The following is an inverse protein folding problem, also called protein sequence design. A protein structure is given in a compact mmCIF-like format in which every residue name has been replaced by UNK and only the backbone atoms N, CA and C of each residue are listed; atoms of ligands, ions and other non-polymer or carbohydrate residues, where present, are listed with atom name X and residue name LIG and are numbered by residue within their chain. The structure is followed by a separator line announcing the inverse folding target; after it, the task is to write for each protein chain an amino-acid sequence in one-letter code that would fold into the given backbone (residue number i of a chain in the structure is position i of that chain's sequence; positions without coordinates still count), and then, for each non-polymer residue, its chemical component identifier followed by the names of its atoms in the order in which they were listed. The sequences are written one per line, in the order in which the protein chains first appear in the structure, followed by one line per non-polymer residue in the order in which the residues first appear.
data_IF_397044343720
#
_entry.id   IF_397044343720
#
_cell.length_a   1.000
_cell.length_b   1.000
_cell.length_c   1.000
_cell.angle_alpha   90.00
_cell.angle_beta   90.00
_cell.angle_gamma   90.00
#
_symmetry.space_group_name_H-M   'P 1'
#
loop_
_entity.id
_entity.type
_entity.pdbx_description
1 polymer ?
#
# COMPACT_ATOMS: atom_id res chain seq x y z
N UNK A 1 48.94 -0.12 -85.13
CA UNK A 1 48.12 -1.37 -84.68
C UNK A 1 48.14 -1.22 -83.13
N UNK A 2 47.03 -0.51 -82.83
CA UNK A 2 46.37 -0.15 -81.02
C UNK A 2 45.15 -1.22 -80.87
N UNK A 3 45.87 -1.88 -79.83
CA UNK A 3 43.95 -2.69 -79.31
C UNK A 3 43.96 -1.49 -78.09
N UNK A 4 42.76 -1.57 -78.32
CA UNK A 4 42.01 -0.97 -77.11
C UNK A 4 41.40 -2.52 -76.39
N UNK A 5 41.57 -2.28 -75.10
CA UNK A 5 41.25 -2.74 -73.71
C UNK A 5 40.39 -1.82 -73.30
N UNK A 6 39.01 -2.14 -73.56
CA UNK A 6 37.94 -2.13 -72.62
C UNK A 6 37.74 -3.04 -71.37
N UNK A 7 38.02 -2.08 -70.00
CA UNK A 7 37.48 -2.60 -68.90
C UNK A 7 36.20 -2.68 -68.35
N UNK A 8 35.72 -3.36 -68.73
CA UNK A 8 34.01 -2.77 -68.16
C UNK A 8 33.99 -3.64 -66.54
N UNK A 9 33.66 -2.34 -65.65
CA UNK A 9 33.33 -1.71 -64.52
C UNK A 9 32.33 -2.40 -64.30
N UNK A 10 32.04 -3.19 -62.88
CA UNK A 10 31.06 -4.01 -62.53
C UNK A 10 30.99 -3.52 -61.21
N UNK A 11 29.79 -2.27 -61.55
CA UNK A 11 29.08 -2.06 -60.11
C UNK A 11 28.35 -3.30 -59.52
N UNK A 12 28.86 -3.45 -58.14
CA UNK A 12 28.24 -4.30 -57.43
C UNK A 12 27.17 -3.41 -56.34
N UNK A 13 26.10 -3.48 -56.87
CA UNK A 13 25.03 -3.13 -55.99
C UNK A 13 24.76 -3.51 -54.40
N UNK A 14 25.32 -3.09 -53.60
CA UNK A 14 25.21 -3.68 -51.96
C UNK A 14 23.52 -3.13 -51.65
N UNK A 15 22.81 -4.21 -51.70
CA UNK A 15 21.58 -3.69 -51.02
C UNK A 15 21.73 -3.69 -49.10
N UNK A 16 21.61 -2.61 -48.73
CA UNK A 16 21.76 -2.94 -47.35
C UNK A 16 19.95 -3.05 -46.65
N UNK A 17 20.11 -4.02 -46.25
CA UNK A 17 18.81 -4.04 -45.57
C UNK A 17 19.00 -3.84 -44.19
N UNK A 18 18.18 -2.93 -43.84
CA UNK A 18 17.79 -2.39 -42.52
C UNK A 18 16.66 -3.27 -42.18
N UNK A 19 17.41 -4.21 -41.00
CA UNK A 19 16.90 -4.45 -39.81
C UNK A 19 16.10 -4.05 -38.73
N UNK A 20 14.50 -3.67 -39.48
CA UNK A 20 13.67 -2.24 -38.28
C UNK A 20 13.51 -3.56 -37.03
N UNK A 21 14.49 -2.55 -35.98
CA UNK A 21 14.25 -3.15 -34.37
C UNK A 21 12.43 -2.92 -34.09
N UNK A 22 11.88 -4.02 -34.10
CA UNK A 22 10.30 -3.66 -33.63
C UNK A 22 10.84 -3.80 -32.10
N UNK A 23 10.76 -2.18 -31.76
CA UNK A 23 10.52 -2.14 -30.04
C UNK A 23 9.02 -2.27 -29.73
N UNK A 24 8.76 -3.70 -29.02
CA UNK A 24 7.68 -4.39 -28.42
C UNK A 24 7.46 -3.55 -26.73
N UNK A 25 6.44 -2.11 -27.10
CA UNK A 25 6.31 -1.85 -25.83
C UNK A 25 5.30 -2.62 -24.91
N UNK A 26 6.10 -3.36 -24.06
CA UNK A 26 5.17 -4.02 -22.43
C UNK A 26 4.47 -2.91 -22.20
N UNK A 27 2.98 -3.33 -22.23
CA UNK A 27 1.76 -3.26 -21.70
C UNK A 27 2.19 -2.47 -19.75
N UNK A 28 2.56 -1.32 -19.80
CA UNK A 28 2.55 -0.85 -18.19
C UNK A 28 1.37 -1.35 -17.59
N UNK A 29 1.28 -2.57 -16.63
CA UNK A 29 0.63 -3.03 -16.26
C UNK A 29 -0.39 -1.57 -15.12
N UNK A 30 -1.15 -1.55 -15.12
CA UNK A 30 -2.08 -0.42 -14.08
C UNK A 30 -1.56 -0.68 -12.96
N UNK A 31 -1.10 -0.48 -11.95
CA UNK A 31 -1.11 -0.48 -10.26
C UNK A 31 -2.67 -0.91 -10.20
N UNK A 32 -2.78 -2.08 -9.29
CA UNK A 32 -3.87 -2.48 -8.73
C UNK A 32 -4.47 -1.35 -7.61
N UNK A 33 -5.78 -0.92 -7.91
CA UNK A 33 -5.85 -0.15 -7.17
C UNK A 33 -6.56 -0.35 -5.72
N UNK A 34 -5.47 0.23 -4.65
CA UNK A 34 -5.41 0.09 -3.17
C UNK A 34 -6.84 0.19 -2.75
N UNK A 35 -7.30 0.11 -1.59
CA UNK A 35 -8.52 0.21 -0.90
C UNK A 35 -8.42 -0.67 0.65
N UNK A 36 -9.04 0.29 1.97
CA UNK A 36 -9.49 -0.45 2.89
C UNK A 36 -10.79 0.18 3.55
N UNK A 37 -11.58 -0.52 3.76
CA UNK A 37 -12.84 -0.72 4.16
C UNK A 37 -12.80 -0.82 5.71
N UNK A 38 -13.55 -0.37 6.36
CA UNK A 38 -14.06 -0.51 7.93
C UNK A 38 -15.29 0.01 9.04
N UNK A 39 -15.14 -0.83 9.66
CA UNK A 39 -16.41 -0.17 10.39
C UNK A 39 -16.10 0.09 11.98
N UNK A 40 -16.28 1.13 12.42
CA UNK A 40 -15.61 1.89 13.23
C UNK A 40 -16.48 2.12 14.18
N UNK A 41 -17.12 0.96 15.85
CA UNK A 41 -18.29 1.65 16.64
C UNK A 41 -19.18 1.51 15.55
N UNK A 42 -19.84 1.36 14.51
CA UNK A 42 -20.81 1.23 13.89
C UNK A 42 -20.22 1.72 12.42
N UNK A 43 -19.98 2.86 12.54
CA UNK A 43 -19.56 3.79 11.35
C UNK A 43 -18.54 3.42 10.68
N UNK A 44 -19.01 4.33 9.66
CA UNK A 44 -18.07 3.15 7.83
C UNK A 44 -16.88 4.19 8.07
N UNK A 45 -16.18 3.52 7.97
CA UNK A 45 -14.63 4.23 7.51
C UNK A 45 -13.74 3.70 5.99
N UNK A 46 -13.83 4.25 5.38
CA UNK A 46 -12.93 3.85 3.99
C UNK A 46 -11.71 4.62 3.37
N UNK A 47 -10.35 4.11 2.95
CA UNK A 47 -9.40 4.77 2.30
C UNK A 47 -9.45 4.60 0.90
N UNK A 48 -9.10 5.59 0.24
CA UNK A 48 -8.74 5.15 -1.38
C UNK A 48 -7.75 5.26 -1.45
N UNK A 49 -7.21 5.11 -2.90
CA UNK A 49 -5.62 4.31 -3.74
C UNK A 49 -4.71 5.30 -2.83
N UNK A 50 -4.54 6.61 -3.01
CA UNK A 50 -4.29 7.86 -2.28
C UNK A 50 -3.96 8.07 -0.94
N UNK A 51 -4.94 7.26 -0.14
CA UNK A 51 -4.91 7.45 1.35
C UNK A 51 -4.34 6.39 2.17
N UNK A 52 -3.47 4.73 1.00
CA UNK A 52 -3.30 3.98 1.53
C UNK A 52 -1.90 4.24 1.42
N UNK A 53 -1.08 3.59 2.44
CA UNK A 53 0.16 3.57 2.29
C UNK A 53 1.02 2.03 3.02
N UNK A 54 1.18 1.16 2.31
CA UNK A 54 1.93 -0.28 2.09
C UNK A 54 3.37 -0.40 2.38
N UNK A 55 3.87 -0.18 3.43
CA UNK A 55 5.77 -0.84 3.05
C UNK A 55 5.52 -1.71 3.73
N UNK A 56 6.91 -2.52 3.40
CA UNK A 56 7.84 -3.47 4.03
C UNK A 56 9.07 -2.83 3.84
N UNK A 57 9.10 -2.26 4.53
CA UNK A 57 10.81 -1.44 4.52
C UNK A 57 12.05 -1.95 5.08
N UNK A 58 11.71 -3.42 5.85
CA UNK A 58 12.80 -4.34 6.45
C UNK A 58 12.33 -6.08 6.14
N UNK A 59 13.25 -6.91 5.95
CA UNK A 59 12.45 -7.86 5.92
C UNK A 59 12.17 -8.12 7.69
N UNK A 60 10.36 -8.71 7.21
CA UNK A 60 9.50 -8.92 8.76
C UNK A 60 8.90 -7.85 9.46
N UNK A 61 9.14 -7.41 8.78
CA UNK A 61 7.71 -5.65 9.31
C UNK A 61 7.54 -5.52 7.81
N UNK A 62 5.81 -5.42 8.50
CA UNK A 62 4.91 -4.98 7.72
C UNK A 62 4.06 -3.73 8.49
N UNK A 63 4.00 -2.82 7.52
CA UNK A 63 3.13 -1.46 7.89
C UNK A 63 2.39 -1.00 7.12
N UNK A 64 1.13 -0.44 7.60
CA UNK A 64 -0.19 -0.38 6.92
C UNK A 64 -0.77 0.36 7.10
N UNK A 65 -0.98 1.67 6.36
CA UNK A 65 -1.43 2.73 6.63
C UNK A 65 -2.67 3.38 5.97
N UNK A 66 -3.96 4.01 6.34
CA UNK A 66 -4.76 4.08 5.86
C UNK A 66 -5.56 5.68 6.32
N UNK A 67 -5.87 6.35 5.58
CA UNK A 67 -6.11 7.95 5.47
C UNK A 67 -8.28 7.92 5.43
N UNK A 68 -8.86 8.53 5.75
CA UNK A 68 -10.11 8.50 5.22
C UNK A 68 -10.00 9.04 4.01
N UNK A 69 -10.86 8.51 3.35
CA UNK A 69 -10.89 8.57 1.66
C UNK A 69 -11.16 10.49 1.75
N UNK A 70 -10.50 10.74 0.25
CA UNK A 70 -10.01 11.74 0.07
C UNK A 70 -9.06 13.15 0.68
N UNK A 71 -8.42 12.02 1.82
CA UNK A 71 -7.76 12.89 2.51
C UNK A 71 -6.64 13.67 1.91
N UNK A 72 -6.11 12.97 0.58
CA UNK A 72 -5.02 13.62 -0.40
C UNK A 72 -5.56 14.45 -0.80
N UNK A 73 -6.74 14.69 -1.69
CA UNK A 73 -7.30 15.85 -2.42
C UNK A 73 -7.29 17.26 -1.87
N UNK A 74 -6.72 17.48 -2.87
CA UNK A 74 -6.51 19.14 -3.28
C UNK A 74 -7.84 19.71 -4.00
N UNK A 75 -8.19 21.24 -3.06
CA UNK A 75 -7.96 21.55 -2.19
C UNK A 75 -8.38 20.53 -1.15
N UNK A 76 -7.03 20.63 0.17
CA UNK A 76 -7.27 19.78 1.39
C UNK A 76 -9.03 19.75 1.74
N UNK A 77 -9.59 18.88 1.99
CA UNK A 77 -11.08 18.33 2.68
C UNK A 77 -11.12 19.02 3.89
N UNK A 78 -12.28 19.92 4.55
CA UNK A 78 -12.76 20.62 5.29
C UNK A 78 -12.82 19.21 6.61
N UNK A 79 -13.23 18.39 6.60
CA UNK A 79 -13.52 17.35 7.33
C UNK A 79 -12.57 16.97 8.26
N UNK A 80 -12.31 16.82 9.32
CA UNK A 80 -11.28 15.74 10.11
C UNK A 80 -11.13 14.86 9.45
N UNK A 81 -9.26 14.48 9.45
CA UNK A 81 -8.91 12.96 8.92
C UNK A 81 -8.63 12.39 9.65
N UNK A 82 -9.28 10.89 9.66
CA UNK A 82 -8.84 9.64 10.79
C UNK A 82 -7.74 8.92 10.42
N UNK A 83 -7.09 8.65 10.56
CA UNK A 83 -5.94 7.46 10.28
C UNK A 83 -6.16 6.49 10.62
N UNK A 84 -6.04 4.60 10.14
CA UNK A 84 -5.65 3.92 10.75
C UNK A 84 -4.42 3.60 10.53
N UNK A 85 -3.46 2.90 11.00
CA UNK A 85 -2.03 2.46 10.78
C UNK A 85 -1.73 0.94 12.11
N UNK A 86 -1.34 0.22 11.28
CA UNK A 86 -1.12 -1.03 11.43
C UNK A 86 0.45 -1.63 11.64
N UNK A 87 1.20 -2.01 12.59
CA UNK A 87 2.72 -2.53 11.85
C UNK A 87 2.91 -3.43 12.66
N UNK A 88 3.29 -5.13 12.32
CA UNK A 88 3.31 -5.99 12.53
C UNK A 88 4.68 -6.37 12.09
N UNK A 89 5.46 -7.07 13.39
CA UNK A 89 6.30 -7.90 13.62
C UNK A 89 7.02 -9.09 12.86
N UNK A 90 7.66 -9.58 12.51
CA UNK A 90 7.46 -11.15 12.20
C UNK A 90 6.79 -11.37 10.88
N UNK A 91 6.27 -10.20 9.75
CA UNK A 91 5.71 -10.85 8.51
C UNK A 91 6.68 -11.43 7.79
N UNK A 92 6.43 -12.11 7.18
CA UNK A 92 8.02 -12.87 6.21
C UNK A 92 7.43 -13.35 4.68
N UNK A 93 6.30 -12.28 4.30
CA UNK A 93 5.95 -11.82 2.86
C UNK A 93 5.21 -12.54 2.17
N UNK A 94 4.38 -13.91 3.39
CA UNK A 94 3.61 -14.74 2.94
C UNK A 94 2.17 -14.87 3.49
N UNK A 95 0.99 -15.10 3.59
CA UNK A 95 0.02 -15.30 4.15
C UNK A 95 0.11 -15.84 5.69
N UNK A 96 -0.43 -14.96 6.79
CA UNK A 96 -0.20 -15.15 7.50
C UNK A 96 -1.59 -14.96 8.81
N UNK A 97 -1.46 -14.88 9.90
CA UNK A 97 -2.66 -14.23 10.72
C UNK A 97 -2.24 -14.29 12.11
N UNK A 98 -2.20 -13.26 12.50
CA UNK A 98 -1.34 -12.42 14.12
C UNK A 98 -2.61 -12.49 14.49
N UNK A 99 -2.59 -13.26 15.85
CA UNK A 99 -3.79 -13.11 17.19
C UNK A 99 -3.41 -12.07 17.97
N UNK A 100 -4.44 -12.10 18.93
CA UNK A 100 -4.15 -11.51 20.26
C UNK A 100 -2.87 -11.45 21.41
N UNK A 101 -2.21 -12.40 21.11
CA UNK A 101 -0.87 -13.30 22.11
C UNK A 101 0.20 -12.22 21.05
N UNK A 102 0.01 -12.31 19.79
CA UNK A 102 1.27 -11.34 18.97
C UNK A 102 0.97 -10.05 18.91
N UNK A 103 -0.24 -8.81 19.83
CA UNK A 103 0.29 -7.73 19.77
C UNK A 103 0.75 -7.58 20.60
N UNK A 104 1.48 -6.50 20.63
CA UNK A 104 2.01 -5.84 22.08
C UNK A 104 3.45 -5.23 21.45
N UNK A 105 4.64 -4.77 22.35
CA UNK A 105 5.55 -4.50 21.72
C UNK A 105 6.28 -4.63 21.05
N UNK A 106 6.41 -6.16 20.75
CA UNK A 106 7.01 -6.62 19.94
C UNK A 106 6.92 -7.32 18.73
N UNK A 107 5.40 -7.50 18.72
CA UNK A 107 4.61 -7.83 17.82
C UNK A 107 4.02 -7.20 16.56
N UNK A 108 2.68 -7.46 16.92
CA UNK A 108 1.48 -6.80 16.17
C UNK A 108 1.37 -4.56 16.88
N UNK A 109 0.71 -3.96 16.46
CA UNK A 109 0.59 -2.68 17.09
C UNK A 109 -0.53 -1.76 15.79
N UNK A 110 -1.86 -1.77 16.32
CA UNK A 110 -2.59 -1.00 15.45
C UNK A 110 -2.75 0.33 16.43
N UNK A 111 -3.01 1.23 15.97
CA UNK A 111 -3.44 2.57 16.16
C UNK A 111 -4.67 3.13 15.21
N UNK A 112 -5.73 3.60 16.01
CA UNK A 112 -6.40 4.28 15.21
C UNK A 112 -6.65 6.18 15.86
N UNK A 113 -6.40 7.03 15.01
CA UNK A 113 -6.53 8.73 15.38
C UNK A 113 -7.57 8.93 14.74
N UNK A 114 -8.85 9.75 15.52
CA UNK A 114 -9.81 10.11 15.11
C UNK A 114 -9.74 11.66 15.28
N UNK A 115 -10.00 12.16 13.84
CA UNK A 115 -10.41 13.59 13.50
C UNK A 115 -8.99 14.48 13.91
N UNK A 116 -7.76 14.22 13.48
CA UNK A 116 -6.09 15.02 13.23
C UNK A 116 -6.91 16.28 12.94
N UNK A 117 -6.39 16.58 13.23
CA UNK A 117 -5.94 18.32 13.02
C UNK A 117 -5.73 18.54 11.94
N UNK A 118 -6.24 19.46 10.88
CA UNK A 118 -5.39 20.10 9.69
C UNK A 118 -4.80 21.35 9.85
N UNK A 119 -4.05 22.00 11.46
CA UNK A 119 -3.27 22.27 12.23
C UNK A 119 -2.47 21.68 12.04
N UNK A 120 -0.99 22.08 11.73
CA UNK A 120 0.34 21.36 12.14
C UNK A 120 0.51 21.31 13.60
N UNK A 121 0.87 20.56 14.71
CA UNK A 121 0.55 20.16 15.74
C UNK A 121 -0.59 20.25 16.73
N UNK A 122 -1.44 20.13 15.44
CA UNK A 122 -2.99 20.46 16.16
C UNK A 122 -2.99 18.65 16.91
N UNK A 123 -3.86 18.62 18.09
CA UNK A 123 -4.16 17.53 18.78
C UNK A 123 -5.37 16.69 17.76
N UNK A 124 -5.69 15.72 17.81
CA UNK A 124 -6.58 15.17 17.30
C UNK A 124 -7.91 14.77 18.84
N UNK A 125 -8.94 14.52 18.19
CA UNK A 125 -9.80 14.40 18.82
C UNK A 125 -9.89 13.13 20.29
N UNK A 126 -9.64 12.14 19.23
CA UNK A 126 -8.94 10.93 20.27
C UNK A 126 -7.80 9.63 19.28
N UNK A 127 -7.01 9.00 20.48
CA UNK A 127 -6.07 8.25 19.88
C UNK A 127 -6.28 6.93 20.79
N UNK A 128 -6.64 5.65 19.70
CA UNK A 128 -7.02 4.01 20.22
C UNK A 128 -5.67 3.59 20.20
N UNK A 129 -5.64 2.81 20.64
CA UNK A 129 -4.37 1.48 20.91
C UNK A 129 -5.18 -0.05 21.07
N UNK A 130 -4.11 -0.72 20.58
CA UNK A 130 -5.03 -1.89 20.40
C UNK A 130 -4.48 -2.85 21.43
N UNK A 131 -3.03 -2.16 22.44
CA UNK A 131 -2.87 -3.14 23.31
C UNK A 131 -3.89 -3.96 24.18
N UNK A 132 -4.62 -3.47 24.29
CA UNK A 132 -5.45 -3.79 25.28
C UNK A 132 -7.03 -4.11 24.93
N UNK A 133 -6.82 -4.94 23.71
CA UNK A 133 -7.74 -5.89 22.90
C UNK A 133 -7.40 -7.20 23.29
N UNK A 134 -8.51 -8.28 23.74
CA UNK A 134 -8.34 -9.77 23.85
C UNK A 134 -8.66 -11.05 22.65
N UNK A 135 -9.28 -9.85 21.60
CA UNK A 135 -9.86 -10.27 20.40
C UNK A 135 -8.85 -9.94 19.30
N UNK A 136 -8.08 -9.12 19.15
CA UNK A 136 -7.00 -8.60 18.28
C UNK A 136 -7.06 -9.86 16.96
N UNK A 137 -6.99 -9.49 15.90
CA UNK A 137 -6.98 -10.54 14.40
C UNK A 137 -6.31 -9.39 13.73
N UNK A 138 -4.99 -9.68 12.74
CA UNK A 138 -4.68 -9.31 11.53
C UNK A 138 -4.25 -10.12 10.61
N UNK A 139 -4.96 -10.52 9.53
CA UNK A 139 -4.92 -11.84 8.50
C UNK A 139 -4.48 -11.23 7.78
N UNK A 140 -3.06 -11.59 7.25
CA UNK A 140 -2.65 -11.47 5.24
C UNK A 140 -3.43 -12.52 4.66
N UNK A 141 -4.36 -12.91 3.86
CA UNK A 141 -5.08 -14.01 3.55
C UNK A 141 -4.29 -14.43 1.85
N UNK A 142 -3.52 -13.43 1.72
CA UNK A 142 -3.13 -13.11 0.08
C UNK A 142 -1.86 -12.15 -0.25
N UNK A 143 -0.85 -13.10 -0.49
CA UNK A 143 0.33 -12.37 -0.77
C UNK A 143 0.56 -12.40 -2.70
N UNK A 144 0.64 -11.40 -3.39
CA UNK A 144 0.90 -11.84 -4.91
C UNK A 144 1.71 -10.77 -5.45
N UNK A 145 3.50 -11.02 -5.41
CA UNK A 145 3.72 -9.77 -5.72
C UNK A 145 4.16 -8.61 -4.92
N UNK A 146 3.84 -7.92 -4.71
CA UNK A 146 4.21 -6.21 -3.95
C UNK A 146 2.77 -6.23 -3.74
N UNK A 147 1.92 -6.69 -3.66
CA UNK A 147 0.08 -6.61 -3.32
C UNK A 147 0.05 -7.54 -1.89
N UNK A 148 -0.66 -7.01 -1.30
CA UNK A 148 -0.96 -7.85 -0.04
C UNK A 148 -2.96 -7.62 0.22
N UNK A 149 -3.17 -8.84 0.50
CA UNK A 149 -5.10 -8.70 1.21
C UNK A 149 -5.38 -9.34 1.94
N UNK A 150 -5.95 -8.72 2.67
CA UNK A 150 -6.20 -9.36 4.46
C UNK A 150 -7.69 -8.50 4.85
N UNK A 151 -7.45 -9.29 6.43
CA UNK A 151 -9.00 -8.52 7.42
C UNK A 151 -8.10 -8.58 8.59
N UNK A 152 -8.76 -8.02 9.32
CA UNK A 152 -8.40 -7.58 10.40
C UNK A 152 -9.80 -7.42 11.41
N UNK A 153 -9.83 -7.40 13.03
CA UNK A 153 -10.63 -7.37 14.11
C UNK A 153 -9.64 -6.48 14.96
N UNK A 154 -10.28 -4.76 15.37
CA UNK A 154 -9.06 -4.66 16.62
C UNK A 154 -10.21 -4.69 17.39
N UNK A 155 -10.16 -5.00 19.12
CA UNK A 155 -10.14 -3.78 20.21
C UNK A 155 -9.37 -3.14 20.59
N UNK A 156 -10.04 -1.24 20.32
CA UNK A 156 -8.89 -0.23 20.91
C UNK A 156 -9.77 0.56 21.95
N UNK A 157 -9.00 0.64 22.76
CA UNK A 157 -8.93 1.15 23.91
C UNK A 157 -8.28 2.66 23.94
N UNK A 158 -9.14 3.77 24.34
CA UNK A 158 -8.54 5.22 23.67
C UNK A 158 -7.59 5.85 24.97
N UNK A 159 -6.57 5.88 25.11
CA UNK A 159 -5.37 6.49 25.96
C UNK A 159 -5.67 7.05 27.22
N UNK A 160 -7.60 7.24 27.43
CA UNK A 160 -7.45 8.20 28.57
C UNK A 160 -8.18 6.90 29.55
N UNK A 161 -7.77 7.82 30.61
CA UNK A 161 -8.27 6.80 31.64
C UNK A 161 -10.36 6.28 31.79
N UNK A 162 -10.55 5.00 32.11
CA UNK A 162 -11.83 4.71 31.56
C UNK A 162 -12.87 4.69 30.75
N UNK A 163 -11.61 4.81 29.56
CA UNK A 163 -12.39 4.70 28.23
C UNK A 163 -13.09 3.74 27.47
N UNK A 164 -14.15 3.42 27.12
CA UNK A 164 -14.97 2.45 26.22
C UNK A 164 -14.04 2.37 25.76
N UNK A 165 -14.21 0.33 24.85
CA UNK A 165 -13.80 -0.38 24.28
C UNK A 165 -13.77 0.11 22.78
N UNK A 166 -13.43 0.55 21.51
CA UNK A 166 -13.98 0.87 20.35
C UNK A 166 -13.40 -0.57 19.71
N UNK A 167 -14.41 -1.28 18.85
CA UNK A 167 -14.12 -2.58 17.73
C UNK A 167 -14.16 -1.68 16.64
N UNK A 168 -13.31 -2.01 15.72
CA UNK A 168 -12.51 -2.11 14.37
C UNK A 168 -12.70 -3.42 13.51
N UNK A 169 -13.42 -3.47 12.83
CA UNK A 169 -13.86 -4.55 11.59
C UNK A 169 -13.43 -3.98 10.13
N UNK A 170 -12.50 -4.62 9.33
CA UNK A 170 -11.89 -4.56 7.85
C UNK A 170 -11.41 -5.17 7.18
N UNK A 171 -11.45 -4.64 6.38
CA UNK A 171 -10.34 -5.83 5.16
C UNK A 171 -9.51 -4.75 4.39
N UNK A 172 -8.69 -5.23 3.41
CA UNK A 172 -7.70 -4.31 2.94
C UNK A 172 -7.41 -5.04 1.59
N UNK A 173 -6.73 -3.84 0.30
CA UNK A 173 -6.12 -4.22 -0.70
C UNK A 173 -5.06 -3.43 -0.68
N UNK A 174 -3.47 -3.38 -0.58
CA UNK A 174 -2.66 -2.54 -0.66
C UNK A 174 -1.63 -3.20 -1.08
N UNK A 175 -0.75 -2.26 -1.78
CA UNK A 175 0.62 -2.80 -2.58
C UNK A 175 1.64 -1.47 -2.15
N UNK A 176 2.88 -2.25 -2.07
CA UNK A 176 3.95 -1.64 -2.09
C UNK A 176 4.57 -1.16 -3.42
N UNK A 177 4.28 0.65 -3.31
CA UNK A 177 4.63 1.23 -4.35
C UNK A 177 6.04 1.68 -4.19
N UNK A 178 6.66 1.59 -3.16
CA UNK A 178 8.44 1.68 -3.34
C UNK A 178 8.96 1.57 -4.18
N UNK A 179 9.55 2.00 -5.00
CA UNK A 179 10.47 1.99 -5.73
C UNK A 179 12.15 1.57 -5.75
#
# INVERSE_FOLDING_TARGET
MLETNSKILKCAIAVATLAGIVVTSLPATAATPQNLSATIDGNKFESDDDGILYLMPTTGVLNLSASTKGASAYPPPKTPIDRLSVICRGFDGKPVKFIAKDFGNHGCEARFIKGQSKVPFGEPEAEYDSRYGKNNTFEVTSVKGKVIEGKFHFEMKEKKPKAALVVIDGTFNAEDRQK
#
